data_IF_990512994517
#
_entry.id   IF_990512994517
#
_cell.length_a   1.000
_cell.length_b   1.000
_cell.length_c   1.000
_cell.angle_alpha   90.00
_cell.angle_beta   90.00
_cell.angle_gamma   90.00
#
_symmetry.space_group_name_H-M   'P 1'
#
loop_
_entity.id
_entity.type
_entity.pdbx_description
1 polymer ?
#
# COMPACT_ATOMS: atom_id res chain seq x y z
N UNK A 1 0.90 -2.26 -4.62
CA UNK A 1 -0.02 -1.70 -3.95
C UNK A 1 -0.92 -2.66 -4.42
N UNK A 2 -1.72 -3.02 -6.17
CA UNK A 2 -2.25 -4.06 -5.98
C UNK A 2 -2.34 -5.56 -5.07
N UNK A 3 -1.11 -6.12 -5.26
CA UNK A 3 -0.70 -7.28 -4.89
C UNK A 3 -0.65 -7.45 -3.22
N UNK A 4 -0.63 -6.09 -2.53
CA UNK A 4 -0.62 -5.68 -1.00
C UNK A 4 -1.91 -5.73 -0.37
N UNK A 5 -2.90 -5.60 -1.07
CA UNK A 5 -4.37 -5.11 -0.97
C UNK A 5 -5.00 -6.72 -1.35
N UNK A 6 -4.59 -7.27 -1.91
CA UNK A 6 -4.86 -8.96 -2.05
C UNK A 6 -4.34 -9.91 -1.09
N UNK A 7 -3.18 -9.79 -0.25
CA UNK A 7 -2.29 -10.69 0.31
C UNK A 7 -2.90 -10.17 1.81
N UNK A 8 -3.24 -8.84 1.96
CA UNK A 8 -4.25 -8.45 3.00
C UNK A 8 -5.24 -9.93 3.61
N UNK A 9 -5.55 -10.61 4.81
CA UNK A 9 -6.42 -10.93 5.03
C UNK A 9 -7.76 -10.53 5.08
N UNK A 10 -9.07 -10.86 4.49
CA UNK A 10 -10.25 -10.62 4.28
C UNK A 10 -10.81 -10.13 5.57
N UNK A 11 -10.51 -11.18 6.63
CA UNK A 11 -11.01 -11.17 8.32
C UNK A 11 -10.06 -10.05 9.11
N UNK A 12 -8.65 -9.53 8.62
CA UNK A 12 -8.16 -8.64 9.11
C UNK A 12 -8.40 -7.33 9.83
N UNK A 13 -8.38 -6.76 10.35
CA UNK A 13 -8.39 -5.24 11.24
C UNK A 13 -7.87 -4.24 10.02
N UNK A 14 -7.06 -4.34 9.48
CA UNK A 14 -6.02 -3.58 8.41
C UNK A 14 -7.38 -3.49 7.32
N UNK A 15 -7.32 -4.23 6.68
CA UNK A 15 -8.80 -4.88 5.33
C UNK A 15 -10.05 -4.44 5.77
N UNK A 16 -10.73 -4.71 6.83
CA UNK A 16 -11.81 -3.93 7.78
C UNK A 16 -12.24 -2.17 7.58
N UNK A 17 -10.14 -1.95 7.70
CA UNK A 17 -10.03 -0.63 8.34
C UNK A 17 -10.48 0.10 6.84
N UNK A 18 -9.61 -0.76 5.62
CA UNK A 18 -9.81 0.05 4.56
C UNK A 18 -10.99 0.08 4.02
N UNK A 19 -12.29 -1.23 4.19
CA UNK A 19 -13.40 -1.38 3.87
C UNK A 19 -13.83 -0.17 4.36
N UNK A 20 -13.86 0.11 5.77
CA UNK A 20 -15.36 1.37 6.21
C UNK A 20 -14.60 2.84 5.75
N UNK A 21 -13.18 3.24 5.46
CA UNK A 21 -12.75 4.68 4.64
C UNK A 21 -13.04 4.58 3.54
N UNK A 22 -13.60 3.82 3.04
CA UNK A 22 -13.68 3.29 1.60
C UNK A 22 -15.05 2.66 1.22
N UNK A 23 -16.28 2.69 1.37
CA UNK A 23 -17.10 1.84 1.28
C UNK A 23 -17.62 1.70 0.11
N UNK A 24 -17.47 2.38 -0.58
CA UNK A 24 -17.63 2.29 -2.20
C UNK A 24 -16.71 1.14 -2.87
N UNK A 25 -15.65 0.63 -2.04
CA UNK A 25 -14.70 -0.20 -3.06
C UNK A 25 -15.43 -1.62 -3.08
N UNK A 26 -15.60 -1.75 -3.87
CA UNK A 26 -15.48 -3.59 -4.17
C UNK A 26 -14.49 -4.22 -4.26
N UNK A 27 -13.76 -4.79 -3.96
CA UNK A 27 -12.57 -5.93 -4.76
C UNK A 27 -12.24 -5.28 -6.62
N UNK A 28 -13.52 -5.68 -7.41
CA UNK A 28 -13.12 -4.71 -8.83
C UNK A 28 -12.51 -3.41 -8.80
N UNK A 29 -13.22 -2.04 -7.82
CA UNK A 29 -13.09 -1.23 -7.86
C UNK A 29 -11.64 -1.03 -7.26
N UNK A 30 -11.08 -1.34 -6.67
CA UNK A 30 -9.77 -0.86 -6.12
C UNK A 30 -8.53 -1.47 -7.05
N UNK A 31 -8.92 -1.97 -8.45
CA UNK A 31 -8.04 -2.25 -9.65
C UNK A 31 -8.42 -0.84 -10.34
N UNK A 32 -9.68 -0.23 -10.01
CA UNK A 32 -9.69 0.96 -10.80
C UNK A 32 -9.13 2.05 -10.28
N UNK A 33 -9.68 2.13 -9.15
CA UNK A 33 -8.94 3.11 -8.07
C UNK A 33 -7.50 3.63 -7.80
N UNK A 34 -6.73 2.40 -7.74
CA UNK A 34 -5.30 2.62 -8.58
C UNK A 34 -4.82 2.73 -9.51
N UNK A 35 -5.87 2.70 -10.40
CA UNK A 35 -5.18 4.03 -11.63
C UNK A 35 -5.43 4.49 -11.86
N UNK A 36 -6.22 5.15 -10.85
CA UNK A 36 -6.45 6.88 -10.88
C UNK A 36 -5.77 7.63 -9.15
N UNK A 37 -4.50 7.02 -9.50
CA UNK A 37 -3.71 6.72 -7.61
C UNK A 37 -3.20 7.98 -7.31
N UNK A 38 -3.61 9.32 -8.43
CA UNK A 38 -2.83 10.73 -7.79
C UNK A 38 -3.38 11.39 -7.35
N UNK A 39 -5.27 10.94 -7.54
CA UNK A 39 -6.11 11.54 -6.98
C UNK A 39 -7.06 11.06 -6.13
N UNK A 40 -7.17 10.20 -6.20
CA UNK A 40 -8.15 9.39 -5.20
C UNK A 40 -7.40 9.62 -3.67
N UNK A 41 -8.36 9.90 -2.70
CA UNK A 41 -8.38 9.95 -1.43
C UNK A 41 -7.40 8.37 -0.71
N UNK A 42 -7.34 7.30 -1.25
CA UNK A 42 -6.74 5.69 -0.97
C UNK A 42 -5.27 5.80 -1.00
N UNK A 43 -4.18 7.05 -1.59
CA UNK A 43 -2.73 7.29 -1.30
C UNK A 43 -2.73 7.76 -0.32
N UNK A 44 -3.80 9.04 0.27
CA UNK A 44 -3.26 9.86 1.38
C UNK A 44 -3.66 8.99 2.73
N UNK A 45 -4.87 8.45 2.54
CA UNK A 45 -5.52 7.30 2.97
C UNK A 45 -4.42 6.65 4.02
N UNK A 46 -3.33 6.10 3.03
CA UNK A 46 -2.40 5.07 3.15
C UNK A 46 -1.35 5.67 3.57
N UNK A 47 -0.97 6.49 3.63
CA UNK A 47 0.16 7.49 4.08
C UNK A 47 -0.19 8.13 5.31
N UNK A 48 -1.18 8.93 5.61
CA UNK A 48 -1.44 10.12 6.99
C UNK A 48 -2.15 9.38 8.00
N UNK A 49 -3.20 8.49 7.35
CA UNK A 49 -3.73 7.74 8.50
C UNK A 49 -2.92 7.11 9.77
N UNK A 50 -2.62 7.45 10.84
CA UNK A 50 -2.10 6.92 11.93
C UNK A 50 -3.17 5.60 12.64
N UNK A 51 -4.07 5.84 12.34
CA UNK A 51 -5.22 4.45 12.88
C UNK A 51 -5.21 3.32 12.05
N UNK A 52 -4.99 3.86 10.47
CA UNK A 52 -4.41 2.86 10.13
C UNK A 52 -3.20 2.14 9.93
N UNK A 53 -2.04 3.00 10.51
CA UNK A 53 -0.87 2.18 10.74
C UNK A 53 -1.28 0.79 12.17
N UNK A 54 -1.70 1.75 13.31
CA UNK A 54 -2.55 0.91 14.25
C UNK A 54 -2.62 -0.94 14.22
N UNK A 55 -3.75 -0.74 12.99
CA UNK A 55 -4.49 -1.84 12.61
C UNK A 55 -3.65 -2.97 11.99
N UNK A 56 -2.30 -2.67 11.60
CA UNK A 56 -1.23 -3.49 10.91
C UNK A 56 -0.59 -4.27 11.41
N UNK A 57 0.29 -5.56 11.32
CA UNK A 57 0.91 -6.25 11.61
C UNK A 57 2.14 -5.48 11.19
N UNK A 58 3.59 -6.39 11.79
CA UNK A 58 4.89 -5.48 11.58
C UNK A 58 5.22 -6.07 9.87
N UNK A 59 4.85 -6.75 9.84
CA UNK A 59 5.59 -7.16 8.25
C UNK A 59 3.99 -6.37 7.21
N UNK A 60 2.84 -5.83 7.52
CA UNK A 60 2.28 -5.53 6.71
C UNK A 60 2.58 -3.97 6.84
N UNK A 61 3.08 -3.03 8.22
CA UNK A 61 4.03 -2.09 8.21
C UNK A 61 5.12 -1.92 7.06
N UNK A 62 5.85 -2.95 7.32
CA UNK A 62 6.89 -2.72 6.03
C UNK A 62 6.79 -2.99 5.01
N UNK A 63 5.99 -3.60 4.90
CA UNK A 63 5.36 -3.44 2.99
C UNK A 63 4.62 -2.41 2.46
N UNK A 64 4.11 -1.51 3.62
CA UNK A 64 3.42 -0.27 3.43
C UNK A 64 4.37 0.55 2.78
N UNK A 65 5.23 0.67 4.61
CA UNK A 65 6.22 1.34 4.42
C UNK A 65 7.88 1.77 2.90
N UNK A 66 7.92 0.37 2.80
CA UNK A 66 8.30 -0.08 1.19
C UNK A 66 7.91 0.59 0.12
N UNK A 67 6.42 0.53 -0.03
CA UNK A 67 5.50 1.32 -1.15
C UNK A 67 5.38 2.38 -1.06
N UNK A 68 5.73 3.48 0.15
CA UNK A 68 5.46 4.71 0.18
C UNK A 68 7.23 5.13 -0.30
N UNK A 69 8.13 4.29 -0.01
CA UNK A 69 9.04 4.55 -0.55
C UNK A 69 9.64 4.54 -1.66
N UNK A 70 8.81 3.48 -2.63
CA UNK A 70 9.05 3.45 -3.99
C UNK A 70 8.28 4.60 -4.63
N UNK A 71 7.03 5.06 -4.06
CA UNK A 71 6.26 6.42 -4.36
C UNK A 71 6.26 7.45 -4.25
N UNK A 72 7.56 8.13 -3.15
CA UNK A 72 8.58 9.21 -2.86
C UNK A 72 9.34 8.94 -3.77
N UNK A 73 10.50 8.24 -3.93
CA UNK A 73 11.18 8.23 -4.70
C UNK A 73 11.66 7.70 -6.01
N UNK A 74 10.79 7.11 -6.26
CA UNK A 74 10.63 6.57 -7.41
C UNK A 74 9.81 7.34 -8.75
N UNK A 75 8.55 7.95 -7.99
CA UNK A 75 7.46 8.10 -8.48
C UNK A 75 7.61 10.17 -8.87
N UNK A 76 8.06 10.58 -8.04
CA UNK A 76 8.83 11.53 -7.93
C UNK A 76 9.78 11.96 -9.30
N UNK A 77 9.87 12.82 -10.08
CA UNK A 77 10.31 13.37 -11.64
C UNK A 77 11.82 12.88 -11.49
N UNK A 78 12.72 12.66 -10.50
CA UNK A 78 13.99 12.10 -10.28
C UNK A 78 14.06 11.72 -9.78
N UNK A 79 14.63 10.11 -10.53
CA UNK A 79 14.54 8.95 -10.24
C UNK A 79 15.73 8.61 -9.00
N UNK A 80 15.52 8.47 -7.72
CA UNK A 80 16.20 8.37 -6.57
C UNK A 80 17.88 7.29 -7.41
N UNK A 81 18.94 7.54 -6.84
CA UNK A 81 20.15 6.78 -7.09
C UNK A 81 19.95 5.45 -6.48
N UNK A 82 19.48 5.27 -5.81
CA UNK A 82 18.90 3.93 -5.18
C UNK A 82 17.66 3.10 -5.61
N UNK A 83 17.18 3.69 -6.40
CA UNK A 83 15.83 3.00 -6.86
C UNK A 83 16.02 1.44 -7.01
N UNK A 84 16.93 0.70 -7.33
CA UNK A 84 16.94 -0.73 -7.63
C UNK A 84 16.80 -1.27 -5.79
N UNK A 85 17.67 -0.77 -5.19
CA UNK A 85 17.51 -1.09 -3.38
C UNK A 85 16.44 -0.93 -2.93
N UNK A 86 15.73 0.19 -3.40
CA UNK A 86 13.95 0.99 -3.01
C UNK A 86 12.94 -0.90 -3.69
N UNK A 87 13.42 -0.82 -4.68
CA UNK A 87 12.59 -1.95 -5.01
C UNK A 87 12.71 -2.80 -4.98
N UNK A 88 14.01 -4.27 -4.35
CA UNK A 88 14.20 -4.90 -4.02
C UNK A 88 13.51 -4.81 -2.73
N UNK A 89 13.60 -3.78 -1.90
CA UNK A 89 13.31 -3.89 -0.56
C UNK A 89 11.79 -4.18 -0.44
N UNK A 90 10.79 -3.32 -1.41
CA UNK A 90 9.28 -3.59 -1.70
C UNK A 90 9.20 -4.87 -1.97
N UNK A 91 9.96 -5.71 -2.85
CA UNK A 91 9.86 -7.31 -3.20
C UNK A 91 10.18 -8.00 -2.01
N UNK A 92 10.95 -8.05 -1.29
CA UNK A 92 11.23 -8.65 -0.15
C UNK A 92 10.14 -8.80 0.94
N UNK A 93 10.06 -7.47 1.17
CA UNK A 93 8.51 -6.97 2.37
C UNK A 93 7.65 -8.13 1.69
N UNK A 94 6.88 -7.81 0.24
CA UNK A 94 6.03 -8.46 -0.32
C UNK A 94 6.17 -10.00 -0.15
N UNK A 95 7.40 -10.56 -0.30
CA UNK A 95 7.29 -12.06 -0.23
C UNK A 95 6.81 -12.61 0.97
N UNK A 96 7.84 -11.53 2.24
CA UNK A 96 7.22 -12.00 3.82
C UNK A 96 5.69 -11.53 3.60
N UNK A 97 4.84 -10.76 3.61
CA UNK A 97 3.96 -10.60 3.40
C UNK A 97 3.02 -11.68 2.47
N UNK A 98 3.46 -12.55 1.80
CA UNK A 98 3.20 -13.73 0.87
C UNK A 98 2.31 -13.17 -0.51
N UNK A 99 2.58 -11.68 -0.54
CA UNK A 99 2.08 -11.26 -2.12
C UNK A 99 2.88 -11.92 -2.98
#
# INVERSE_FOLDING_TARGET
>A
MKQFIKSLPKDGECFRYLCSKLPKLSEASWKREFLLSRRTKTVPLLENDFLFSETMEDNEKEARDSFKDVVHRFWENTKDPLYKTIVQRLLTAYEAQGC
#
